data_IF_629084571289
#
_entry.id   IF_629084571289
#
_cell.length_a   1.000
_cell.length_b   1.000
_cell.length_c   1.000
_cell.angle_alpha   90.00
_cell.angle_beta   90.00
_cell.angle_gamma   90.00
#
_symmetry.space_group_name_H-M   'P 1'
#
loop_
_entity.id
_entity.type
_entity.pdbx_description
1 polymer ?
#
# COMPACT_ATOMS: atom_id res chain seq x y z
N UNK A 1 -4.86 -15.73 -35.17
CA UNK A 1 -3.76 -15.16 -36.20
C UNK A 1 -3.15 -14.10 -35.51
N UNK A 2 -3.77 -13.07 -34.92
CA UNK A 2 -3.26 -11.48 -34.17
C UNK A 2 -2.32 -12.54 -33.26
N UNK A 3 -2.44 -13.20 -32.12
CA UNK A 3 -1.74 -13.25 -31.12
C UNK A 3 -0.54 -14.47 -31.89
N UNK A 4 -0.18 -14.14 -32.61
CA UNK A 4 1.13 -15.04 -33.33
C UNK A 4 2.14 -13.57 -33.99
N UNK A 5 1.63 -12.53 -34.27
CA UNK A 5 2.10 -11.43 -34.95
C UNK A 5 2.64 -10.17 -33.10
N UNK A 6 2.23 -10.96 -32.77
CA UNK A 6 3.29 -9.91 -31.76
C UNK A 6 4.95 -10.59 -31.40
N UNK A 7 5.72 -9.71 -32.22
CA UNK A 7 6.96 -9.77 -32.19
C UNK A 7 7.30 -9.31 -30.79
N UNK A 8 8.81 -9.16 -30.46
CA UNK A 8 9.68 -9.01 -29.74
C UNK A 8 9.36 -7.51 -29.11
N UNK A 9 9.41 -6.70 -30.56
CA UNK A 9 8.99 -5.19 -30.53
C UNK A 9 7.32 -4.62 -30.26
N UNK A 10 6.47 -5.81 -30.68
CA UNK A 10 5.30 -5.55 -29.98
C UNK A 10 5.00 -5.65 -28.35
N UNK A 11 5.60 -6.36 -27.91
CA UNK A 11 5.87 -6.71 -26.27
C UNK A 11 6.47 -5.48 -25.58
N UNK A 12 7.85 -4.87 -26.22
CA UNK A 12 8.62 -3.94 -25.49
C UNK A 12 7.59 -3.05 -25.74
N UNK A 13 7.39 -2.35 -26.73
CA UNK A 13 6.26 -0.88 -26.93
C UNK A 13 5.41 -0.77 -26.33
N UNK A 14 4.21 -2.12 -26.15
CA UNK A 14 3.18 -2.58 -24.83
C UNK A 14 3.98 -2.34 -23.68
N UNK A 15 4.97 -2.69 -22.70
CA UNK A 15 5.98 -2.17 -21.68
C UNK A 15 6.51 -0.89 -21.08
N UNK A 16 6.84 -0.34 -22.63
CA UNK A 16 7.01 1.23 -22.49
C UNK A 16 6.04 1.87 -21.81
N UNK A 17 4.51 1.33 -22.84
CA UNK A 17 3.52 2.42 -22.78
C UNK A 17 2.89 2.39 -21.65
N UNK A 18 2.62 0.59 -21.10
CA UNK A 18 2.59 0.63 -19.66
C UNK A 18 2.87 1.56 -18.72
N UNK A 19 4.39 1.59 -18.60
CA UNK A 19 4.93 2.15 -17.51
C UNK A 19 4.96 3.57 -17.63
N UNK A 20 4.98 4.11 -18.56
CA UNK A 20 4.31 5.51 -19.44
C UNK A 20 2.86 6.18 -18.62
N UNK A 21 2.17 5.10 -19.17
CA UNK A 21 0.50 4.93 -18.80
C UNK A 21 0.11 5.34 -17.29
N UNK A 22 1.07 4.33 -16.51
CA UNK A 22 0.92 3.90 -14.88
C UNK A 22 1.85 5.41 -14.22
N UNK A 23 3.00 5.76 -14.78
CA UNK A 23 3.58 6.77 -14.19
C UNK A 23 2.56 8.55 -14.45
N UNK A 24 1.98 7.94 -15.32
CA UNK A 24 1.47 9.57 -15.47
C UNK A 24 0.01 10.06 -15.23
N UNK A 25 -0.62 8.68 -14.57
CA UNK A 25 -1.84 8.50 -14.36
C UNK A 25 -1.85 8.53 -12.65
N UNK A 26 -0.59 8.23 -12.13
CA UNK A 26 -0.76 8.50 -10.06
C UNK A 26 -0.24 9.18 -9.75
N UNK A 27 0.32 10.29 -10.04
CA UNK A 27 1.15 11.14 -9.19
C UNK A 27 0.89 12.89 -10.26
N UNK A 28 1.11 13.82 -9.17
CA UNK A 28 1.18 15.32 -9.47
C UNK A 28 2.69 15.62 -9.78
N UNK A 29 3.37 14.28 -10.00
CA UNK A 29 4.86 14.59 -10.78
C UNK A 29 5.36 13.19 -11.35
N UNK A 30 5.73 13.18 -12.56
CA UNK A 30 5.95 11.70 -13.17
C UNK A 30 7.50 11.42 -12.86
N UNK A 31 8.41 12.38 -12.53
CA UNK A 31 9.64 11.49 -11.45
C UNK A 31 9.10 10.47 -10.56
N UNK A 32 8.02 11.19 -9.52
CA UNK A 32 7.79 10.49 -8.51
C UNK A 32 7.04 9.52 -8.41
N UNK A 33 5.93 9.28 -9.53
CA UNK A 33 5.39 8.15 -10.18
C UNK A 33 6.52 7.06 -10.43
N UNK A 34 7.29 7.47 -11.87
CA UNK A 34 8.24 6.44 -12.11
C UNK A 34 9.27 5.79 -11.44
N UNK A 35 9.72 6.26 -10.23
CA UNK A 35 10.44 6.07 -8.71
C UNK A 35 9.78 5.11 -8.13
N UNK A 36 8.54 5.22 -7.39
CA UNK A 36 7.75 4.89 -7.19
C UNK A 36 7.16 3.00 -7.58
N UNK A 37 6.64 3.39 -9.20
CA UNK A 37 6.49 1.96 -9.82
C UNK A 37 7.83 1.21 -10.47
N UNK A 38 9.37 1.71 -9.92
CA UNK A 38 10.57 0.99 -10.27
C UNK A 38 10.22 0.18 -8.56
N UNK A 39 10.50 1.16 -7.64
CA UNK A 39 10.27 0.04 -6.16
C UNK A 39 9.45 -0.99 -6.70
N UNK A 40 8.09 -0.50 -6.75
CA UNK A 40 7.11 -2.14 -6.76
C UNK A 40 7.57 -3.33 -8.22
N UNK A 41 8.02 -2.65 -9.02
CA UNK A 41 8.21 -3.35 -9.93
C UNK A 41 9.95 -4.79 -8.79
N UNK A 42 10.71 -3.75 -8.70
CA UNK A 42 11.72 -4.70 -7.64
C UNK A 42 10.92 -5.41 -6.95
N UNK A 43 10.25 -5.26 -6.52
CA UNK A 43 9.56 -6.18 -5.26
C UNK A 43 8.61 -7.27 -6.07
N UNK A 44 8.09 -6.93 -7.26
CA UNK A 44 7.16 -7.80 -7.79
C UNK A 44 8.03 -8.72 -8.60
N UNK A 45 9.33 -8.74 -9.07
CA UNK A 45 10.11 -9.49 -9.51
C UNK A 45 10.60 -10.71 -7.95
N UNK A 46 10.49 -10.95 -7.20
CA UNK A 46 10.40 -11.79 -5.90
C UNK A 46 9.64 -12.69 -6.54
N UNK A 47 10.50 -14.01 -6.53
CA UNK A 47 9.49 -15.50 -7.08
C UNK A 47 10.24 -16.51 -7.79
N UNK A 48 9.33 -17.60 -8.36
CA UNK A 48 9.41 -18.47 -9.71
C UNK A 48 8.81 -17.59 -10.77
N UNK A 49 9.94 -17.53 -11.87
CA UNK A 49 9.64 -16.63 -12.85
C UNK A 49 8.69 -17.76 -14.25
N UNK A 50 7.34 -17.75 -14.14
CA UNK A 50 6.84 -18.20 -14.71
C UNK A 50 7.09 -19.07 -16.30
N UNK A 51 7.82 -18.22 -16.83
CA UNK A 51 8.39 -18.76 -18.16
C UNK A 51 9.34 -19.52 -18.14
N UNK A 52 10.59 -19.66 -17.21
CA UNK A 52 11.97 -20.45 -16.93
C UNK A 52 11.99 -21.32 -15.84
N UNK A 53 10.88 -20.79 -15.07
CA UNK A 53 11.06 -21.96 -13.61
C UNK A 53 11.80 -21.69 -13.07
N UNK A 54 12.66 -20.53 -12.41
CA UNK A 54 13.76 -19.95 -12.11
C UNK A 54 13.54 -19.51 -11.40
N UNK A 55 14.02 -19.56 -9.79
CA UNK A 55 13.86 -18.46 -8.64
C UNK A 55 14.77 -17.14 -8.76
N UNK A 56 13.47 -16.00 -8.43
CA UNK A 56 14.73 -14.97 -8.67
C UNK A 56 14.03 -13.74 -7.38
N UNK A 57 15.23 -13.27 -6.42
CA UNK A 57 15.57 -12.87 -5.38
C UNK A 57 14.70 -13.50 -4.35
N UNK A 58 14.99 -14.70 -4.08
CA UNK A 58 14.50 -15.64 -3.01
C UNK A 58 15.36 -16.00 -1.62
N UNK A 59 16.58 -15.47 -2.61
CA UNK A 59 17.82 -15.54 -1.32
C UNK A 59 17.81 -17.19 -0.77
N UNK A 60 17.59 -18.20 -1.29
CA UNK A 60 17.37 -19.39 -0.85
C UNK A 60 16.67 -20.21 0.52
N UNK A 61 15.20 -18.93 0.35
CA UNK A 61 14.34 -18.76 1.29
C UNK A 61 13.00 -19.61 0.51
N UNK A 62 12.01 -20.65 0.51
CA UNK A 62 11.17 -21.48 -0.02
C UNK A 62 10.20 -20.27 0.10
N UNK A 63 9.56 -19.68 1.24
CA UNK A 63 8.43 -18.60 1.12
C UNK A 63 8.42 -17.95 0.01
N UNK A 64 9.07 -17.12 0.18
CA UNK A 64 9.48 -16.16 -1.30
C UNK A 64 9.32 -16.79 -2.58
N UNK A 65 9.88 -18.08 -2.94
CA UNK A 65 9.31 -18.78 -3.79
C UNK A 65 8.04 -18.90 -4.70
N UNK A 66 6.51 -18.27 -3.62
CA UNK A 66 5.39 -18.06 -3.99
C UNK A 66 5.39 -16.60 -4.45
N UNK A 67 6.45 -15.87 -3.92
CA UNK A 67 6.78 -13.88 -3.90
C UNK A 67 6.23 -13.65 -2.63
N UNK A 68 5.83 -12.16 -3.35
CA UNK A 68 5.01 -11.15 -2.15
C UNK A 68 3.42 -11.28 -2.12
N UNK A 69 2.90 -11.96 -1.23
CA UNK A 69 1.32 -11.47 -1.63
C UNK A 69 0.88 -9.90 -1.58
N UNK A 70 0.08 -9.33 -2.56
CA UNK A 70 -0.43 -8.26 -2.84
C UNK A 70 -1.11 -7.57 -1.97
N UNK A 71 -1.47 -8.65 -1.49
CA UNK A 71 -2.62 -7.84 -0.38
C UNK A 71 -1.54 -7.49 0.90
N UNK A 72 -0.69 -8.32 1.69
CA UNK A 72 0.33 -8.08 2.46
C UNK A 72 1.06 -6.86 1.76
N UNK A 73 1.66 -6.46 0.87
CA UNK A 73 2.22 -5.40 0.29
C UNK A 73 1.55 -3.99 0.38
N UNK A 74 -0.10 -4.33 -0.12
CA UNK A 74 -1.17 -3.43 -0.32
C UNK A 74 -1.65 -3.02 0.99
N UNK A 75 -1.70 -3.42 2.12
CA UNK A 75 -1.95 -3.11 3.73
C UNK A 75 -0.71 -2.67 4.08
N UNK A 76 0.44 -3.03 4.00
CA UNK A 76 1.70 -2.72 4.32
C UNK A 76 2.21 -1.06 4.13
N UNK A 77 1.96 -0.99 3.13
CA UNK A 77 2.28 0.32 2.14
C UNK A 77 1.43 1.49 2.67
N UNK A 78 0.12 0.76 2.65
CA UNK A 78 -1.09 1.72 3.51
C UNK A 78 -1.14 2.14 5.17
N UNK A 79 -0.87 0.95 5.82
CA UNK A 79 -0.20 1.52 7.19
C UNK A 79 1.15 2.26 7.31
N UNK A 80 2.04 1.98 6.49
CA UNK A 80 3.26 2.63 6.74
C UNK A 80 3.08 3.99 6.50
N UNK A 81 2.46 4.12 4.50
CA UNK A 81 2.61 5.37 4.74
C UNK A 81 1.83 6.40 5.28
N UNK A 82 0.44 6.14 5.92
CA UNK A 82 -0.31 6.67 6.80
C UNK A 82 0.31 7.23 8.22
N UNK A 83 1.08 6.19 8.81
CA UNK A 83 1.93 6.38 9.90
C UNK A 83 3.29 7.73 9.59
N UNK A 84 3.76 7.26 8.73
CA UNK A 84 4.26 8.46 8.44
C UNK A 84 3.73 9.67 7.82
N UNK A 85 2.73 9.70 7.26
CA UNK A 85 1.88 11.20 7.22
C UNK A 85 1.36 11.59 8.71
N UNK A 86 0.93 11.05 9.08
CA UNK A 86 0.74 11.07 10.71
C UNK A 86 1.75 11.61 11.80
N UNK A 87 2.95 10.81 11.51
CA UNK A 87 3.87 11.54 11.96
C UNK A 87 5.22 12.83 11.76
N UNK A 88 4.87 13.21 10.63
CA UNK A 88 5.11 14.16 9.86
C UNK A 88 4.31 15.39 10.19
N UNK A 89 3.18 15.15 10.09
CA UNK A 89 2.07 16.26 10.74
C UNK A 89 2.97 16.45 12.46
N UNK A 90 3.50 17.45 12.71
CA UNK A 90 3.33 18.12 13.77
C UNK A 90 2.31 18.30 14.39
N UNK A 91 1.30 17.59 15.05
CA UNK A 91 0.49 17.64 16.42
C UNK A 91 0.51 19.46 16.46
N UNK A 92 -0.65 20.31 15.80
CA UNK A 92 -0.12 21.58 15.76
C UNK A 92 -1.78 21.97 16.58
N UNK A 93 -2.36 20.84 16.64
CA UNK A 93 -3.90 21.35 17.69
C UNK A 93 -2.70 22.06 18.99
N UNK A 94 -3.48 22.65 19.42
CA UNK A 94 -3.65 23.32 20.79
C UNK A 94 -4.15 22.35 21.60
N UNK A 95 -4.30 21.13 22.56
CA UNK A 95 -4.90 20.08 23.41
C UNK A 95 -5.84 21.50 23.53
N UNK A 96 -6.87 21.25 22.82
CA UNK A 96 -8.47 21.87 23.37
C UNK A 96 -8.90 20.85 24.47
N UNK A 97 -8.69 21.31 25.43
CA UNK A 97 -9.00 20.87 26.69
C UNK A 97 -11.01 20.77 26.50
N UNK A 98 -11.39 19.63 26.01
CA UNK A 98 -12.94 19.61 25.64
C UNK A 98 -13.51 19.57 26.97
N UNK A 99 -13.75 21.01 27.48
CA UNK A 99 -14.26 20.77 28.76
C UNK A 99 -15.15 19.64 28.76
N UNK A 100 -15.43 18.84 29.69
CA UNK A 100 -16.13 18.07 29.81
C UNK A 100 -17.54 18.45 30.19
N UNK A 101 -18.62 18.44 29.74
CA UNK A 101 -19.74 19.25 29.10
C UNK A 101 -20.61 18.24 30.37
N UNK A 102 -20.66 18.65 31.55
CA UNK A 102 -21.50 17.89 32.01
C UNK A 102 -20.89 17.63 33.59
N UNK A 103 -21.90 16.62 34.68
CA UNK A 103 -21.85 17.13 35.79
C UNK A 103 -20.70 15.44 35.65
N UNK A 104 -19.30 15.65 36.47
CA UNK A 104 -18.79 14.08 36.74
C UNK A 104 -19.40 13.23 37.46
N UNK A 105 -20.34 13.56 38.14
CA UNK A 105 -21.25 12.20 38.90
C UNK A 105 -22.62 12.07 38.15
N UNK A 106 -22.94 10.56 38.13
CA UNK A 106 -23.97 9.66 37.27
C UNK A 106 -24.79 10.49 37.95
N UNK A 107 -26.14 11.11 37.49
CA UNK A 107 -27.32 10.91 37.89
C UNK A 107 -27.66 9.90 38.76
N UNK A 108 -29.18 10.73 39.64
CA UNK A 108 -29.79 8.89 40.06
C UNK A 108 -30.22 8.12 39.00
N UNK A 109 -30.59 8.40 37.99
CA UNK A 109 -31.20 7.98 37.03
C UNK A 109 -30.35 6.95 36.31
N UNK A 110 -29.10 7.59 35.93
CA UNK A 110 -28.34 6.35 35.31
C UNK A 110 -27.32 5.57 36.25
N UNK A 111 -27.12 5.86 37.88
CA UNK A 111 -27.32 5.02 38.63
C UNK A 111 -28.27 3.94 38.59
N UNK A 112 -29.05 4.32 38.60
CA UNK A 112 -30.49 3.27 38.26
C UNK A 112 -30.39 2.26 37.31
N UNK A 113 -29.91 2.30 36.00
CA UNK A 113 -29.56 2.07 35.40
C UNK A 113 -28.49 1.29 34.73
N UNK A 114 -27.26 1.37 35.49
CA UNK A 114 -26.07 0.51 35.80
C UNK A 114 -26.18 0.14 36.88
N UNK A 115 -26.98 -0.57 37.24
CA UNK A 115 -27.11 -1.09 38.49
C UNK A 115 -27.83 -2.68 38.14
N UNK A 116 -28.10 -2.50 37.27
CA UNK A 116 -28.56 -4.34 36.83
C UNK A 116 -27.40 -4.52 35.66
N UNK A 117 -27.21 -5.96 35.21
CA UNK A 117 -26.31 -6.37 34.15
C UNK A 117 -27.51 -7.04 33.45
#
# INVERSE_FOLDING_TARGET
KFALAFGPAEYFSLMVLAFITVSAVLGSSSVRGLTSLFAGFVIGMIGVDLQTGQPRFTFGTGELLDGVDVIIVAVGLFAVGETLYMASRRYAGKDEIVPLRGSLYMTAAEWARSWKP
#
